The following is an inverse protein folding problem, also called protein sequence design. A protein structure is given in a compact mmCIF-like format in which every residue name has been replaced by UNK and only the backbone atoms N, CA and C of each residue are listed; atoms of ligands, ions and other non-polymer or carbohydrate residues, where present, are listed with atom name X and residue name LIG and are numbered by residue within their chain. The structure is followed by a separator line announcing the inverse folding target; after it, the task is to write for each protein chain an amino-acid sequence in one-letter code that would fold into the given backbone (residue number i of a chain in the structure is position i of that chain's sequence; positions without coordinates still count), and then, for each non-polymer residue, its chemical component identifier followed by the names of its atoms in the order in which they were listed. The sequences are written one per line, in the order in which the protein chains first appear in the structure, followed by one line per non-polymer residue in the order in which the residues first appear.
data_IF_892275084120
#
_entry.id   IF_892275084120
#
_cell.length_a   1.000
_cell.length_b   1.000
_cell.length_c   1.000
_cell.angle_alpha   90.00
_cell.angle_beta   90.00
_cell.angle_gamma   90.00
#
_symmetry.space_group_name_H-M   'P 1'
#
loop_
_entity.id
_entity.type
_entity.pdbx_description
1 polymer ?
#
# COMPACT_ATOMS: atom_id res chain seq x y z
N UNK A 1 21.67 -7.06 -0.98
CA UNK A 1 20.95 -6.02 -0.17
C UNK A 1 19.61 -5.89 -0.89
N UNK A 2 18.90 -5.13 0.14
CA UNK A 2 17.79 -4.18 -0.50
C UNK A 2 18.09 -2.92 -0.59
N UNK A 3 17.42 -2.24 -1.45
CA UNK A 3 17.39 -0.67 -1.60
C UNK A 3 16.22 -0.28 -1.64
N UNK A 4 16.04 0.87 -0.86
CA UNK A 4 14.91 1.37 -0.70
C UNK A 4 14.86 2.94 -1.41
N UNK A 5 15.59 3.26 -1.84
CA UNK A 5 15.88 4.39 -2.91
C UNK A 5 17.40 5.25 -2.54
N UNK A 6 18.11 4.15 -1.35
CA UNK A 6 19.14 4.89 -1.23
C UNK A 6 20.48 5.15 -2.22
N UNK A 7 20.35 4.05 -3.18
CA UNK A 7 21.17 4.24 -4.39
C UNK A 7 20.54 4.28 -5.32
N UNK A 8 18.76 4.35 -5.89
CA UNK A 8 18.62 5.30 -6.32
C UNK A 8 18.99 6.58 -7.34
N UNK A 9 18.65 6.68 -8.04
CA UNK A 9 18.99 8.39 -8.96
C UNK A 9 18.38 9.14 -8.39
N UNK A 10 18.49 10.00 -7.84
CA UNK A 10 17.61 11.02 -7.31
C UNK A 10 16.97 10.40 -5.89
N UNK A 11 16.89 9.51 -5.36
CA UNK A 11 16.86 8.96 -4.22
C UNK A 11 15.07 9.27 -3.86
N UNK A 12 14.68 8.46 -4.74
CA UNK A 12 12.73 8.61 -4.18
C UNK A 12 12.58 7.30 -3.98
N UNK A 13 11.76 7.56 -3.37
CA UNK A 13 11.08 5.55 -2.50
C UNK A 13 10.01 6.00 -3.55
N UNK A 14 10.18 4.08 -3.35
CA UNK A 14 9.08 3.83 -4.74
C UNK A 14 7.29 3.39 -3.48
N UNK A 15 6.61 4.26 -3.97
CA UNK A 15 5.79 4.02 -3.35
C UNK A 15 4.59 2.87 -3.88
N UNK A 16 4.76 2.63 -4.60
CA UNK A 16 3.82 1.33 -5.61
C UNK A 16 4.31 0.19 -5.37
N UNK A 17 5.33 0.10 -4.35
CA UNK A 17 5.78 -1.59 -3.90
C UNK A 17 5.79 -2.12 -3.00
N UNK A 18 4.81 -1.35 -1.76
CA UNK A 18 3.96 -1.66 -0.72
C UNK A 18 2.55 -2.62 -1.35
N UNK A 19 2.10 -1.36 -2.60
CA UNK A 19 0.49 -1.73 -2.59
C UNK A 19 0.72 -2.96 -3.61
N UNK A 20 1.98 -2.96 -4.60
CA UNK A 20 1.70 -3.91 -4.92
C UNK A 20 2.03 -5.68 -4.44
N UNK A 21 2.48 -5.77 -2.86
CA UNK A 21 2.99 -6.66 -1.98
C UNK A 21 1.68 -7.04 -1.50
N UNK A 22 0.81 -6.21 -1.49
CA UNK A 22 -0.76 -6.99 -0.60
C UNK A 22 -1.54 -6.70 -2.03
N UNK A 23 -1.35 -6.93 -3.03
CA UNK A 23 -2.26 -6.91 -4.15
C UNK A 23 -1.66 -8.36 -4.92
N UNK A 24 -0.20 -8.56 -4.63
CA UNK A 24 -0.18 -10.19 -5.18
C UNK A 24 -0.22 -11.15 -3.83
N UNK A 25 -0.56 -10.58 -2.65
CA UNK A 25 -0.68 -11.36 -1.55
C UNK A 25 -1.97 -12.11 -2.10
N UNK A 26 -2.80 -10.96 -2.42
CA UNK A 26 -4.04 -10.81 -2.77
C UNK A 26 -4.21 -12.09 -3.87
N UNK A 27 -3.67 -11.96 -4.77
CA UNK A 27 -3.61 -13.14 -5.72
C UNK A 27 -3.08 -14.25 -5.67
N UNK A 28 -2.15 -14.43 -4.88
CA UNK A 28 -2.13 -15.91 -4.25
C UNK A 28 -3.05 -16.15 -3.66
N UNK A 29 -3.64 -15.52 -2.70
CA UNK A 29 -4.13 -16.34 -1.96
C UNK A 29 -5.78 -16.86 -2.67
N UNK A 30 -5.86 -16.31 -3.70
CA UNK A 30 -6.87 -16.51 -4.52
C UNK A 30 -6.71 -17.57 -5.48
N UNK A 31 -5.70 -17.90 -6.31
CA UNK A 31 -5.15 -18.88 -6.99
C UNK A 31 -4.85 -19.65 -6.32
N UNK A 32 -4.22 -20.21 -5.10
CA UNK A 32 -3.90 -21.31 -4.46
C UNK A 32 -5.20 -21.49 -3.38
N UNK A 33 -5.87 -20.84 -3.30
CA UNK A 33 -7.01 -21.15 -2.39
C UNK A 33 -6.61 -21.37 -0.61
N UNK A 34 -4.82 -20.85 -0.52
CA UNK A 34 -4.44 -21.23 0.79
C UNK A 34 -4.46 -19.70 1.61
N UNK A 35 -4.76 -19.55 2.31
CA UNK A 35 -4.80 -18.04 3.00
C UNK A 35 -3.60 -18.25 4.66
N UNK A 36 -3.28 -19.07 4.58
CA UNK A 36 -2.20 -19.25 5.59
C UNK A 36 -1.11 -18.20 5.49
N UNK A 37 -0.54 -18.61 4.85
CA UNK A 37 0.78 -17.38 4.27
C UNK A 37 0.23 -15.91 4.55
N UNK A 38 -1.38 -15.38 4.26
CA UNK A 38 -1.25 -14.19 4.56
C UNK A 38 -1.88 -13.72 5.87
N UNK A 39 -2.53 -15.45 6.81
CA UNK A 39 -2.76 -15.05 8.56
C UNK A 39 -1.48 -15.21 9.11
N UNK A 40 -0.33 -15.26 8.50
CA UNK A 40 0.81 -15.13 9.13
C UNK A 40 1.31 -14.17 9.81
N UNK A 41 1.47 -14.35 11.23
CA UNK A 41 1.78 -12.63 12.22
C UNK A 41 2.68 -11.79 11.26
N UNK A 42 3.63 -12.12 10.53
CA UNK A 42 4.32 -11.32 9.86
C UNK A 42 4.08 -10.80 8.39
N UNK A 43 3.08 -11.10 8.13
CA UNK A 43 2.39 -10.94 6.89
C UNK A 43 1.41 -9.86 7.41
N UNK A 44 0.49 -9.98 8.53
CA UNK A 44 -0.34 -9.29 8.78
C UNK A 44 0.10 -7.67 9.53
N UNK A 45 1.94 -8.14 10.10
CA UNK A 45 2.51 -6.95 10.36
C UNK A 45 3.05 -6.08 9.29
N UNK A 46 3.06 -6.71 8.42
CA UNK A 46 3.59 -6.28 7.25
C UNK A 46 2.10 -5.41 6.41
N UNK A 47 1.53 -6.03 6.05
CA UNK A 47 0.17 -5.30 5.75
C UNK A 47 -0.06 -3.44 6.67
N UNK A 48 0.08 -4.08 7.97
CA UNK A 48 -0.47 -2.88 9.00
C UNK A 48 0.66 -2.07 8.54
N UNK A 49 2.07 -1.98 8.63
CA UNK A 49 2.70 -1.52 8.30
C UNK A 49 2.41 -0.55 6.74
N UNK A 50 2.05 -0.93 6.23
CA UNK A 50 2.01 -0.37 4.91
C UNK A 50 0.88 0.05 4.91
N UNK A 51 -0.72 0.20 5.49
CA UNK A 51 -1.62 1.01 5.85
C UNK A 51 -1.04 1.94 6.23
N UNK A 52 -0.71 1.62 7.78
CA UNK A 52 -0.14 2.82 8.69
C UNK A 52 0.80 4.37 7.70
N UNK A 53 1.57 3.52 7.10
CA UNK A 53 2.04 5.10 6.44
C UNK A 53 0.99 5.79 5.51
N UNK A 54 0.43 4.98 4.94
CA UNK A 54 -0.68 5.73 3.78
C UNK A 54 -2.12 5.95 4.54
N UNK A 55 -2.48 5.77 5.76
CA UNK A 55 -3.47 6.20 5.98
C UNK A 55 -3.08 6.92 7.15
N UNK A 56 -1.77 7.27 7.63
CA UNK A 56 -1.23 8.78 8.62
C UNK A 56 -1.90 9.57 8.22
N UNK A 57 -2.43 10.51 9.80
CA UNK A 57 -2.69 11.48 9.69
C UNK A 57 -1.68 12.38 9.23
N UNK A 58 -2.85 13.69 7.90
CA UNK A 58 -1.77 14.56 7.38
C UNK A 58 -2.26 15.60 7.12
N UNK A 59 -1.46 17.18 6.95
CA UNK A 59 -2.30 18.33 6.36
C UNK A 59 -2.89 18.38 5.17
N UNK A 60 -3.36 17.07 4.63
CA UNK A 60 -3.41 17.03 3.06
C UNK A 60 -5.14 16.87 2.91
N UNK A 61 -5.83 17.98 2.34
CA UNK A 61 -7.79 17.67 2.59
C UNK A 61 -8.61 17.24 1.15
N UNK A 62 -7.38 16.15 0.62
CA UNK A 62 -7.67 15.26 -0.15
C UNK A 62 -7.78 13.62 0.22
N UNK A 63 -8.66 13.03 0.07
CA UNK A 63 -8.77 11.21 0.39
C UNK A 63 -7.19 10.71 -0.36
N UNK A 64 -6.70 11.41 -1.51
CA UNK A 64 -5.90 10.61 -2.43
C UNK A 64 -4.36 11.07 -1.66
N UNK A 65 -3.74 10.21 -1.86
CA UNK A 65 -2.47 9.79 -1.46
C UNK A 65 -1.22 10.71 -2.11
N UNK A 66 -0.65 11.92 -1.81
CA UNK A 66 0.52 12.90 -1.99
C UNK A 66 1.21 12.43 -2.57
N UNK A 67 2.16 12.44 -3.77
CA UNK A 67 3.54 11.80 -3.67
C UNK A 67 3.56 12.71 -4.94
N UNK A 68 5.76 12.42 -4.64
CA UNK A 68 6.88 13.33 -4.90
C UNK A 68 7.02 12.67 -6.83
N UNK A 69 7.53 13.20 -7.59
CA UNK A 69 7.69 12.79 -9.03
C UNK A 69 8.45 11.64 -8.63
N UNK A 70 8.50 11.01 -9.68
CA UNK A 70 9.44 9.49 -9.53
C UNK A 70 8.84 8.34 -8.71
N UNK A 71 7.72 8.26 -7.94
CA UNK A 71 7.04 7.23 -6.88
C UNK A 71 6.63 6.13 -7.43
N UNK A 72 6.48 6.12 -8.32
CA UNK A 72 5.38 5.00 -8.99
C UNK A 72 6.65 3.87 -10.15
N UNK A 73 5.95 2.96 -11.52
CA UNK A 73 6.72 2.84 -12.52
C UNK A 73 7.75 3.54 -13.14
N UNK A 74 7.13 4.74 -13.23
CA UNK A 74 7.72 6.54 -13.61
C UNK A 74 8.43 6.65 -12.37
N UNK A 75 9.83 6.26 -12.48
CA UNK A 75 10.85 6.55 -11.41
C UNK A 75 11.61 7.50 -11.71
N UNK A 76 11.56 8.32 -12.74
CA UNK A 76 12.11 9.59 -13.39
C UNK A 76 10.94 10.95 -13.41
N UNK A 77 11.88 12.21 -13.14
CA UNK A 77 11.12 13.47 -13.27
C UNK A 77 10.17 13.37 -14.59
N UNK A 78 8.72 13.18 -14.81
CA UNK A 78 7.71 13.48 -16.11
C UNK A 78 6.38 13.78 -15.48
N UNK A 79 6.52 14.90 -14.46
CA UNK A 79 5.85 15.98 -13.91
C UNK A 79 4.42 14.92 -13.56
N UNK A 80 4.62 13.85 -13.16
CA UNK A 80 3.79 12.80 -12.27
C UNK A 80 3.24 13.48 -10.78
N UNK A 81 4.14 14.42 -9.89
CA UNK A 81 3.62 14.37 -8.52
C UNK A 81 2.16 14.84 -8.56
N UNK A 82 1.60 15.19 -6.99
CA UNK A 82 0.83 14.95 -6.17
C UNK A 82 0.08 13.90 -6.62
N UNK A 83 -1.00 13.95 -7.20
CA UNK A 83 -1.60 12.52 -7.25
C UNK A 83 -2.45 11.68 -7.97
N UNK A 84 -1.26 11.18 -8.70
CA UNK A 84 -0.83 10.70 -10.03
C UNK A 84 -1.68 9.18 -10.20
N UNK A 85 -2.69 9.34 -11.15
CA UNK A 85 -3.94 7.79 -10.96
C UNK A 85 -3.58 6.44 -10.93
N UNK A 86 -1.93 6.19 -11.29
CA UNK A 86 -1.20 4.76 -10.78
C UNK A 86 -0.93 4.67 -9.93
N UNK A 87 -0.66 5.44 -9.23
CA UNK A 87 -0.53 5.76 -7.23
C UNK A 87 -2.18 5.27 -6.87
N UNK A 88 -2.68 6.14 -7.39
CA UNK A 88 -4.28 6.41 -6.64
C UNK A 88 -5.36 5.08 -6.61
N UNK A 89 -5.10 4.79 -7.44
CA UNK A 89 -5.32 3.00 -9.04
C UNK A 89 -5.05 1.80 -7.83
N UNK A 90 -3.70 1.68 -7.69
CA UNK A 90 -3.25 1.26 -6.75
C UNK A 90 -3.53 0.97 -5.23
N UNK A 91 -3.62 2.22 -4.63
CA UNK A 91 -3.74 2.24 -3.14
C UNK A 91 -5.35 1.95 -3.08
N UNK A 92 -6.06 2.32 -3.48
CA UNK A 92 -7.57 1.94 -3.79
C UNK A 92 -7.64 0.47 -3.75
N UNK A 93 -6.89 -0.07 -5.13
CA UNK A 93 -6.91 -1.74 -4.59
C UNK A 93 -5.94 -2.37 -3.82
N UNK A 94 -5.32 -1.87 -3.18
CA UNK A 94 -4.45 -2.42 -1.81
C UNK A 94 -5.53 -2.19 -0.73
N UNK A 95 -6.00 -1.33 -0.62
CA UNK A 95 -6.93 -1.15 0.31
C UNK A 95 -8.51 -2.21 0.33
N UNK A 96 -8.82 -2.50 -1.00
CA UNK A 96 -9.74 -3.64 -0.60
C UNK A 96 -9.46 -4.60 -0.75
N UNK A 97 -8.07 -5.09 -1.38
CA UNK A 97 -7.37 -6.42 -0.81
C UNK A 97 -7.06 -6.39 0.46
N UNK A 98 -6.74 -5.42 1.56
CA UNK A 98 -7.19 -5.31 2.74
C UNK A 98 -7.69 -5.36 3.48
N UNK A 99 -9.05 -5.39 3.27
CA UNK A 99 -10.04 -5.64 3.60
C UNK A 99 -10.56 -6.59 4.28
N UNK A 100 -10.11 -7.58 2.94
CA UNK A 100 -10.26 -8.99 2.67
C UNK A 100 -9.27 -9.88 3.64
N UNK A 101 -7.99 -9.54 3.73
CA UNK A 101 -6.50 -10.37 3.64
C UNK A 101 -6.66 -10.08 5.57
N UNK A 102 -6.88 -8.96 6.01
CA UNK A 102 -6.86 -8.52 7.34
C UNK A 102 -7.27 -9.43 8.30
N UNK A 103 -6.98 -9.72 9.25
CA UNK A 103 -7.63 -10.49 10.87
C UNK A 103 -8.73 -10.09 11.50
N UNK A 104 -9.85 -10.42 11.52
CA UNK A 104 -10.87 -9.66 12.45
C UNK A 104 -10.49 -9.37 14.09
N UNK A 105 -9.19 -9.49 14.37
CA UNK A 105 -8.73 -9.16 15.90
C UNK A 105 -8.83 -7.68 16.29
N UNK A 106 -8.20 -7.34 16.95
CA UNK A 106 -8.56 -5.90 17.28
C UNK A 106 -8.11 -4.64 17.02
N UNK A 107 -6.53 -4.80 16.18
CA UNK A 107 -5.49 -4.50 15.65
C UNK A 107 -6.54 -4.47 14.04
N UNK A 108 -6.78 -5.50 13.59
CA UNK A 108 -7.31 -5.50 12.27
C UNK A 108 -8.41 -4.47 12.09
N UNK A 109 -9.27 -4.79 13.29
CA UNK A 109 -10.52 -3.90 13.06
C UNK A 109 -10.65 -2.25 13.01
N UNK A 110 -9.33 -1.73 13.55
CA UNK A 110 -8.84 -0.71 13.52
C UNK A 110 -8.92 -0.11 11.69
N UNK A 111 -7.78 -0.88 11.20
CA UNK A 111 -7.22 -0.72 10.20
C UNK A 111 -8.69 -0.64 9.13
N UNK A 112 -9.41 -1.74 9.31
CA UNK A 112 -10.82 -2.00 8.83
C UNK A 112 -11.48 -0.68 8.75
N UNK A 113 -11.91 -0.21 10.07
CA UNK A 113 -12.62 1.23 9.99
C UNK A 113 -11.77 2.22 9.62
N UNK A 114 -10.89 2.76 9.67
CA UNK A 114 -9.86 3.23 9.08
C UNK A 114 -10.06 3.51 7.58
N UNK A 115 -9.66 1.90 6.80
CA UNK A 115 -10.15 1.95 5.55
C UNK A 115 -11.53 2.22 4.59
N UNK A 116 -12.40 1.35 5.55
CA UNK A 116 -13.89 2.02 5.30
C UNK A 116 -14.38 3.68 4.90
N UNK A 117 -13.58 4.68 5.53
CA UNK A 117 -14.10 5.83 5.84
C UNK A 117 -13.46 6.17 4.04
N UNK A 118 -12.55 5.89 3.38
CA UNK A 118 -11.76 6.06 2.41
C UNK A 118 -12.45 5.00 1.15
N UNK A 119 -13.42 4.56 1.02
CA UNK A 119 -14.11 3.80 -0.18
C UNK A 119 -15.49 4.06 0.05
#
# INVERSE_FOLDING_TARGET
MADFGESAIGRVAPVDSGFWWIVLLRAYTKSTGDSSLAEMPECQRGMRLILNLCLSEGFDTFPTLLCADGCCMIDRRMGVYGYPIEIQALFFMALRCALILLKQDDEGKEFVERVATLL
#
